data_IF_480166234042
#
_entry.id   IF_480166234042
#
_cell.length_a   1.000
_cell.length_b   1.000
_cell.length_c   1.000
_cell.angle_alpha   90.00
_cell.angle_beta   90.00
_cell.angle_gamma   90.00
#
_symmetry.space_group_name_H-M   'P 1'
#
loop_
_entity.id
_entity.type
_entity.pdbx_description
1 polymer ?
#
# COMPACT_ATOMS: atom_id res chain seq x y z
N UNK A 1 21.49 -46.08 -80.40
CA UNK A 1 20.71 -45.52 -79.85
C UNK A 1 21.47 -44.09 -79.14
N UNK A 2 21.35 -42.71 -79.37
CA UNK A 2 21.69 -41.40 -78.10
C UNK A 2 23.26 -41.39 -78.74
N UNK A 3 22.97 -40.31 -79.60
CA UNK A 3 23.47 -38.83 -79.08
C UNK A 3 24.65 -38.45 -77.91
N UNK A 4 25.52 -38.08 -78.64
CA UNK A 4 26.45 -36.66 -77.83
C UNK A 4 26.95 -35.90 -78.52
N UNK A 5 26.35 -34.70 -77.89
CA UNK A 5 26.48 -33.14 -77.98
C UNK A 5 27.50 -32.57 -77.17
N UNK A 6 28.46 -32.45 -77.61
CA UNK A 6 29.32 -31.11 -77.11
C UNK A 6 29.31 -30.02 -77.79
N UNK A 7 29.34 -28.62 -77.00
CA UNK A 7 30.50 -28.30 -76.55
C UNK A 7 30.14 -27.16 -75.18
N UNK A 8 31.37 -26.62 -75.15
CA UNK A 8 31.70 -25.54 -74.36
C UNK A 8 32.04 -25.09 -72.80
N UNK A 9 33.64 -25.34 -73.01
CA UNK A 9 34.37 -24.59 -71.80
C UNK A 9 34.09 -23.17 -72.00
N UNK A 10 33.88 -22.45 -71.14
CA UNK A 10 34.24 -20.98 -70.53
C UNK A 10 34.65 -20.89 -68.85
N UNK A 11 36.38 -20.18 -69.08
CA UNK A 11 36.81 -20.22 -67.78
C UNK A 11 35.96 -19.61 -66.74
N UNK A 12 36.10 -19.49 -65.57
CA UNK A 12 35.81 -18.82 -64.26
C UNK A 12 36.34 -17.93 -64.24
N UNK A 13 35.53 -16.50 -64.45
CA UNK A 13 35.83 -14.79 -64.39
C UNK A 13 36.09 -14.62 -62.22
N UNK A 14 36.87 -14.43 -61.83
CA UNK A 14 37.55 -14.43 -60.74
C UNK A 14 36.84 -13.06 -60.51
N UNK A 15 36.02 -12.26 -60.16
CA UNK A 15 35.60 -10.95 -60.17
C UNK A 15 35.39 -10.31 -58.58
N UNK A 16 37.09 -10.12 -58.08
CA UNK A 16 37.86 -9.55 -56.70
C UNK A 16 36.62 -8.54 -56.75
N UNK A 17 35.62 -8.18 -55.78
CA UNK A 17 35.11 -7.47 -55.11
C UNK A 17 35.62 -6.48 -54.37
N UNK A 18 36.26 -5.49 -55.04
CA UNK A 18 36.75 -4.65 -54.05
C UNK A 18 35.74 -3.28 -53.85
N UNK A 19 34.31 -3.51 -53.29
CA UNK A 19 33.92 -2.41 -52.56
C UNK A 19 33.79 -2.14 -51.15
N UNK A 20 33.95 -0.88 -50.53
CA UNK A 20 34.46 -0.99 -49.61
C UNK A 20 33.34 -0.99 -48.35
N UNK A 21 33.62 -2.20 -47.62
CA UNK A 21 32.57 -3.19 -46.85
C UNK A 21 32.51 -1.77 -45.87
N UNK A 22 30.99 -1.36 -45.93
CA UNK A 22 30.48 -0.28 -45.35
C UNK A 22 29.59 -1.31 -44.13
N UNK A 23 30.96 -1.51 -43.27
CA UNK A 23 30.26 -2.47 -42.16
C UNK A 23 28.87 -1.37 -41.53
N UNK A 24 28.17 -1.70 -41.57
CA UNK A 24 26.79 -1.05 -41.25
C UNK A 24 27.19 -1.30 -39.50
N UNK A 25 27.05 0.74 -38.93
CA UNK A 25 27.32 0.62 -37.40
C UNK A 25 26.35 -0.23 -36.71
N UNK A 26 26.53 -1.06 -35.85
CA UNK A 26 25.33 -1.84 -35.30
C UNK A 26 23.88 -1.15 -35.11
N UNK A 27 23.17 -1.37 -35.50
CA UNK A 27 21.62 -1.06 -35.33
C UNK A 27 21.39 -0.20 -33.73
N UNK A 28 21.11 1.17 -33.23
CA UNK A 28 21.44 0.82 -31.88
C UNK A 28 20.76 0.56 -31.17
N UNK A 29 20.97 -0.75 -29.98
CA UNK A 29 20.53 -1.59 -29.16
C UNK A 29 19.67 -0.82 -28.34
N UNK A 30 18.42 -1.36 -28.77
CA UNK A 30 17.01 -0.30 -27.90
C UNK A 30 17.18 -0.74 -26.72
N UNK A 31 17.50 0.55 -25.92
CA UNK A 31 18.50 0.47 -24.39
C UNK A 31 17.28 0.69 -23.33
N UNK A 32 16.19 1.05 -24.26
CA UNK A 32 15.00 1.59 -23.71
C UNK A 32 13.46 0.65 -23.62
N UNK A 33 13.57 -0.67 -24.45
CA UNK A 33 12.08 -1.32 -24.22
C UNK A 33 11.87 -2.03 -22.56
N UNK A 34 13.19 -1.78 -21.82
CA UNK A 34 13.45 -2.67 -20.62
C UNK A 34 12.86 -1.62 -19.16
N UNK A 35 12.51 -0.08 -19.74
CA UNK A 35 12.24 1.03 -19.08
C UNK A 35 11.38 1.55 -19.37
N UNK A 36 10.22 0.75 -20.20
CA UNK A 36 9.13 1.10 -20.77
C UNK A 36 7.85 1.29 -19.62
N UNK A 37 8.22 0.64 -18.26
CA UNK A 37 7.23 0.24 -16.84
C UNK A 37 7.59 1.66 -16.43
N UNK A 38 8.61 2.63 -16.78
CA UNK A 38 9.20 3.74 -15.79
C UNK A 38 8.24 4.74 -16.02
N UNK A 39 8.26 5.11 -17.73
CA UNK A 39 7.28 5.98 -18.65
C UNK A 39 6.29 6.22 -17.60
N UNK A 40 5.52 8.08 -18.25
CA UNK A 40 4.35 8.59 -17.68
C UNK A 40 3.53 7.68 -18.14
N UNK A 41 2.36 7.65 -17.29
CA UNK A 41 1.16 6.70 -17.55
C UNK A 41 1.39 5.29 -17.13
N UNK A 42 2.42 4.76 -16.93
CA UNK A 42 2.59 3.43 -16.47
C UNK A 42 2.42 3.44 -15.04
N UNK A 43 2.21 1.88 -14.71
CA UNK A 43 2.20 1.31 -13.34
C UNK A 43 3.18 1.69 -12.40
N UNK A 44 4.87 1.82 -12.59
CA UNK A 44 5.51 2.13 -12.10
C UNK A 44 6.84 3.90 -12.48
N UNK A 45 5.50 5.01 -12.90
CA UNK A 45 5.43 5.50 -13.50
C UNK A 45 6.70 6.61 -12.13
N UNK A 46 7.84 7.17 -12.88
CA UNK A 46 8.52 7.82 -11.77
C UNK A 46 8.15 9.03 -11.07
N UNK A 47 7.66 9.44 -12.64
CA UNK A 47 6.95 11.65 -12.33
C UNK A 47 5.82 11.29 -11.51
N UNK A 48 5.15 9.68 -11.98
CA UNK A 48 3.52 9.45 -10.98
C UNK A 48 4.19 9.55 -9.37
N UNK A 49 4.91 8.73 -9.26
CA UNK A 49 5.42 8.37 -7.82
C UNK A 49 6.24 9.68 -6.87
N UNK A 50 6.94 10.18 -7.90
CA UNK A 50 7.56 11.40 -7.20
C UNK A 50 6.66 12.52 -6.64
N UNK A 51 5.61 12.48 -7.52
CA UNK A 51 4.79 13.76 -7.44
C UNK A 51 4.21 12.97 -6.28
N UNK A 52 3.68 12.22 -5.96
CA UNK A 52 2.52 11.59 -4.91
C UNK A 52 3.22 11.44 -3.57
N UNK A 53 4.92 11.05 -3.77
CA UNK A 53 5.43 11.38 -2.36
C UNK A 53 5.77 12.67 -2.04
N UNK A 54 5.92 13.72 -2.86
CA UNK A 54 6.25 15.09 -2.84
C UNK A 54 4.55 15.75 -2.03
N UNK A 55 3.28 16.05 -3.36
CA UNK A 55 2.60 15.83 -2.70
C UNK A 55 1.98 15.35 -0.99
N UNK A 56 2.04 14.09 -0.54
CA UNK A 56 1.84 13.43 0.89
C UNK A 56 2.74 13.72 1.73
N UNK A 57 4.37 14.40 1.42
CA UNK A 57 5.09 15.21 2.46
C UNK A 57 4.87 16.35 2.66
N UNK A 58 4.30 17.18 1.59
CA UNK A 58 4.02 18.81 2.08
C UNK A 58 2.54 18.77 2.76
N UNK A 59 1.43 17.56 2.40
CA UNK A 59 0.71 17.70 3.02
C UNK A 59 0.46 17.35 4.75
N UNK A 60 1.12 16.03 4.72
CA UNK A 60 1.66 16.27 5.97
C UNK A 60 2.60 17.15 6.86
N UNK A 61 3.77 17.45 6.02
CA UNK A 61 4.40 18.67 6.85
C UNK A 61 3.17 20.28 7.06
N UNK A 62 2.35 20.44 6.36
CA UNK A 62 1.33 21.54 6.55
C UNK A 62 0.45 21.03 7.59
N UNK A 63 -0.22 19.44 7.35
CA UNK A 63 -1.19 19.31 8.69
C UNK A 63 -0.73 19.60 10.02
N UNK A 64 0.68 18.56 10.29
CA UNK A 64 1.35 18.71 11.82
C UNK A 64 1.55 20.11 11.98
N UNK A 65 2.50 20.84 11.44
CA UNK A 65 2.25 22.13 11.59
C UNK A 65 1.31 23.10 12.30
N UNK A 66 -0.14 22.76 11.31
CA UNK A 66 -1.31 23.30 11.54
C UNK A 66 -1.85 23.03 13.31
N UNK A 67 -1.66 21.43 13.57
CA UNK A 67 -1.68 21.14 14.35
C UNK A 67 -1.13 21.56 15.74
N UNK A 68 0.16 21.33 15.82
CA UNK A 68 0.52 22.26 16.61
C UNK A 68 0.67 23.73 16.55
N UNK A 69 0.07 24.33 15.74
CA UNK A 69 0.18 25.85 15.86
C UNK A 69 -1.20 25.86 16.29
N UNK A 70 -2.40 25.40 16.04
CA UNK A 70 -3.83 25.41 17.09
C UNK A 70 -3.57 24.96 18.05
N UNK A 71 -2.63 23.98 18.72
CA UNK A 71 -2.45 23.66 19.91
C UNK A 71 -1.43 24.53 21.08
N UNK A 72 -0.65 25.04 20.21
CA UNK A 72 -0.23 26.21 20.74
C UNK A 72 -0.52 27.71 20.97
N UNK A 73 -1.39 27.94 20.08
CA UNK A 73 -2.28 28.88 20.22
C UNK A 73 -3.23 29.09 20.38
N UNK A 74 -4.01 27.76 20.54
CA UNK A 74 -5.47 28.35 20.64
C UNK A 74 -5.97 26.92 21.59
N UNK A 75 -7.08 26.98 22.86
CA UNK A 75 -7.56 26.23 23.00
C UNK A 75 -8.57 25.28 22.17
N UNK A 76 -8.47 25.74 20.61
CA UNK A 76 -9.45 24.96 19.88
C UNK A 76 -9.21 23.44 19.46
N UNK A 77 -10.63 22.87 19.62
CA UNK A 77 -10.75 21.44 19.11
C UNK A 77 -9.95 20.84 17.72
N UNK A 78 -10.10 21.96 17.20
CA UNK A 78 -10.13 22.10 15.19
C UNK A 78 -8.58 21.51 15.12
N UNK A 79 -7.07 21.28 15.77
CA UNK A 79 -6.32 20.43 15.70
C UNK A 79 -6.71 19.24 15.16
N UNK A 80 -7.23 18.64 15.70
CA UNK A 80 -7.94 17.37 15.21
C UNK A 80 -7.83 16.87 13.98
N UNK A 81 -8.65 17.75 13.29
CA UNK A 81 -8.76 17.59 11.68
C UNK A 81 -7.02 17.54 11.11
N UNK A 82 -6.63 18.87 11.17
CA UNK A 82 -4.81 18.73 10.56
C UNK A 82 -4.26 17.71 10.70
N UNK A 83 -4.26 17.20 12.08
CA UNK A 83 -3.58 15.99 12.46
C UNK A 83 -4.00 14.80 11.73
N UNK A 84 -5.15 14.83 11.99
CA UNK A 84 -6.07 13.51 10.85
C UNK A 84 -5.49 13.60 9.52
N UNK A 85 -5.17 14.55 8.82
CA UNK A 85 -4.65 14.84 7.70
C UNK A 85 -3.38 14.49 7.19
N UNK A 86 -2.45 14.80 8.64
CA UNK A 86 -1.11 14.65 8.39
C UNK A 86 -1.25 12.91 8.99
N UNK A 87 -2.00 12.46 9.60
CA UNK A 87 -1.68 10.65 9.90
C UNK A 87 -2.20 9.97 8.56
N UNK A 88 -2.90 10.75 7.68
CA UNK A 88 -3.19 9.60 6.83
C UNK A 88 -2.31 9.96 5.37
N UNK A 89 -1.90 11.44 5.60
CA UNK A 89 -0.47 11.81 4.38
C UNK A 89 0.62 10.51 5.05
N UNK A 90 0.77 10.04 6.07
CA UNK A 90 2.11 9.45 6.69
C UNK A 90 1.68 7.88 5.75
N UNK A 91 0.40 7.41 6.65
CA UNK A 91 -0.22 6.21 6.36
C UNK A 91 -0.13 5.87 4.62
N UNK A 92 -0.42 7.01 3.94
CA UNK A 92 -0.02 6.18 2.72
C UNK A 92 0.98 6.58 1.79
N UNK A 93 2.32 7.31 2.47
CA UNK A 93 3.68 7.57 2.30
C UNK A 93 4.18 6.11 2.49
N UNK A 94 3.68 5.86 3.41
CA UNK A 94 4.53 4.59 4.68
C UNK A 94 3.89 3.09 3.65
N UNK A 95 2.61 3.15 3.29
CA UNK A 95 2.46 1.76 2.29
C UNK A 95 3.06 1.74 0.88
N UNK A 96 3.42 2.88 0.59
CA UNK A 96 4.46 3.09 -0.78
C UNK A 96 5.92 2.81 -0.03
N UNK A 97 6.26 3.41 0.56
CA UNK A 97 7.90 3.37 0.63
C UNK A 97 8.24 1.93 1.68
N UNK A 98 7.25 1.07 2.41
CA UNK A 98 7.04 -0.09 3.11
C UNK A 98 7.59 -1.26 1.46
N UNK A 99 6.12 -1.14 0.88
CA UNK A 99 6.73 -2.16 -0.45
C UNK A 99 7.46 -1.16 -1.52
N UNK A 100 8.12 -0.71 -1.79
CA UNK A 100 9.34 -0.34 -2.74
C UNK A 100 10.43 -0.56 -1.78
N UNK A 101 10.56 -0.87 -0.75
CA UNK A 101 11.45 -1.11 0.28
C UNK A 101 11.65 -2.44 0.24
N UNK A 102 11.05 -3.22 0.39
CA UNK A 102 10.88 -4.70 0.35
C UNK A 102 10.07 -5.68 -0.51
N UNK A 103 9.39 -4.85 -1.00
CA UNK A 103 8.36 -5.58 -2.57
C UNK A 103 8.37 -4.71 -3.63
N UNK A 104 9.55 -4.61 -4.04
CA UNK A 104 10.02 -3.61 -5.16
C UNK A 104 9.18 -3.64 -6.46
N UNK A 105 9.21 -4.97 -6.74
CA UNK A 105 8.36 -5.54 -7.95
C UNK A 105 6.48 -5.15 -7.88
N UNK A 106 6.38 -4.64 -6.90
CA UNK A 106 4.82 -4.47 -6.83
C UNK A 106 4.69 -2.92 -6.49
N UNK A 107 5.70 -2.07 -6.34
CA UNK A 107 5.42 -0.43 -6.07
C UNK A 107 5.24 0.14 -7.11
N UNK A 108 4.22 -0.06 -7.93
CA UNK A 108 3.46 0.91 -8.39
C UNK A 108 2.39 2.20 -7.54
N UNK A 109 2.27 2.96 -8.82
CA UNK A 109 1.54 4.39 -7.81
C UNK A 109 -0.07 3.76 -7.08
N UNK A 110 -0.40 2.62 -7.55
CA UNK A 110 -1.35 2.63 -6.69
C UNK A 110 -0.92 1.64 -5.40
N UNK A 111 0.37 1.24 -5.48
CA UNK A 111 0.38 1.28 -3.72
C UNK A 111 0.50 2.33 -3.03
N UNK A 112 0.53 3.12 -2.91
CA UNK A 112 -0.19 4.48 -1.88
C UNK A 112 -1.32 4.58 -1.31
N UNK A 113 -2.28 3.83 -2.16
CA UNK A 113 -3.76 3.09 -1.60
C UNK A 113 -4.67 4.59 -1.74
N UNK A 114 -3.98 5.84 -2.85
CA UNK A 114 -4.94 6.88 -2.68
C UNK A 114 -6.13 6.99 -3.02
N UNK A 115 -6.50 5.96 -4.48
CA UNK A 115 -7.84 5.30 -5.28
C UNK A 115 -8.52 4.15 -4.22
N UNK A 116 -7.57 3.51 -3.29
CA UNK A 116 -8.58 2.13 -2.72
C UNK A 116 -9.49 2.20 -2.79
N UNK A 117 -10.60 1.16 -2.90
CA UNK A 117 -11.86 0.78 -2.69
C UNK A 117 -12.98 2.31 -2.70
N UNK A 118 -12.51 2.61 -3.92
CA UNK A 118 -13.19 3.65 -4.59
C UNK A 118 -14.46 3.47 -4.53
N UNK A 119 -15.32 4.23 -4.29
CA UNK A 119 -15.83 5.82 -3.60
C UNK A 119 -15.87 5.52 -2.07
N UNK A 120 -15.83 4.34 -1.76
CA UNK A 120 -16.37 4.22 -0.33
C UNK A 120 -15.13 4.50 1.25
N UNK A 121 -13.83 4.65 0.21
CA UNK A 121 -12.80 5.08 0.68
C UNK A 121 -12.68 6.65 1.57
N UNK A 122 -12.72 7.57 0.19
CA UNK A 122 -12.62 8.80 -0.05
C UNK A 122 -13.63 9.35 1.06
N UNK A 123 -15.33 8.86 0.80
CA UNK A 123 -16.32 9.34 1.46
C UNK A 123 -16.09 9.02 2.81
N UNK A 124 -15.48 7.79 3.44
CA UNK A 124 -15.47 7.78 4.80
C UNK A 124 -14.68 8.54 5.44
N UNK A 125 -13.46 9.39 4.83
CA UNK A 125 -12.46 10.10 5.48
C UNK A 125 -13.28 11.41 5.14
N UNK A 126 -14.30 11.81 3.97
CA UNK A 126 -14.88 12.97 4.44
C UNK A 126 -15.66 13.33 5.33
N UNK A 127 -17.02 12.06 5.42
CA UNK A 127 -17.35 11.83 6.39
C UNK A 127 -17.12 12.10 7.88
N UNK A 128 -15.49 11.80 8.36
CA UNK A 128 -14.76 11.93 9.37
C UNK A 128 -14.60 13.19 9.70
N UNK A 129 -14.20 14.10 8.99
CA UNK A 129 -13.77 15.67 8.59
C UNK A 129 -14.73 16.37 9.21
N UNK A 130 -16.54 15.84 8.43
CA UNK A 130 -17.14 16.78 8.38
C UNK A 130 -17.94 16.26 9.99
N UNK A 131 -18.08 14.90 10.26
CA UNK A 131 -18.68 14.98 11.84
C UNK A 131 -17.67 15.68 12.84
N UNK A 132 -16.44 15.82 12.92
CA UNK A 132 -15.15 16.55 13.52
C UNK A 132 -15.67 18.01 13.42
N UNK A 133 -15.94 18.43 12.28
CA UNK A 133 -16.01 19.84 11.99
C UNK A 133 -17.23 20.22 12.56
N UNK A 134 -18.37 19.61 12.18
CA UNK A 134 -19.66 20.04 12.63
C UNK A 134 -19.51 20.12 14.24
N UNK A 135 -19.14 19.06 14.89
CA UNK A 135 -19.06 18.74 16.22
C UNK A 135 -18.99 20.10 16.76
N UNK A 136 -17.41 20.54 16.13
CA UNK A 136 -17.03 21.76 16.93
C UNK A 136 -17.51 22.95 16.44
N UNK A 137 -18.10 22.91 15.79
CA UNK A 137 -19.09 24.70 15.15
C UNK A 137 -20.10 24.13 16.11
N UNK A 138 -21.01 23.10 16.01
CA UNK A 138 -22.48 23.40 16.41
C UNK A 138 -22.61 23.16 17.74
N UNK A 139 -21.82 22.41 18.65
CA UNK A 139 -21.27 22.13 20.08
C UNK A 139 -19.77 22.61 20.26
N UNK A 140 -19.20 23.77 20.47
CA UNK A 140 -17.98 24.11 20.67
C UNK A 140 -17.35 24.04 22.30
N UNK A 141 -18.38 23.58 23.55
CA UNK A 141 -18.29 22.98 24.47
C UNK A 141 -18.29 21.56 24.68
N UNK A 142 -18.81 21.13 23.77
CA UNK A 142 -18.91 19.65 23.97
C UNK A 142 -17.86 18.49 24.39
N UNK A 143 -17.81 18.02 25.18
CA UNK A 143 -16.66 17.04 25.62
C UNK A 143 -17.52 15.52 25.24
N UNK A 144 -16.43 14.98 24.67
CA UNK A 144 -16.72 13.55 24.31
C UNK A 144 -17.17 12.57 25.51
N UNK A 145 -16.12 12.53 26.71
CA UNK A 145 -16.81 12.04 27.73
C UNK A 145 -16.37 13.19 28.98
N UNK A 146 -16.92 12.46 30.31
CA UNK A 146 -16.71 13.39 31.70
C UNK A 146 -14.78 12.88 31.33
N UNK A 147 -14.57 13.93 32.16
CA UNK A 147 -12.66 13.86 32.51
C UNK A 147 -12.90 13.27 33.56
N UNK A 148 -11.71 12.19 34.07
CA UNK A 148 -10.61 12.19 33.54
C UNK A 148 -10.82 11.11 32.13
N UNK A 149 -11.73 10.90 31.54
CA UNK A 149 -11.89 9.78 30.52
C UNK A 149 -12.09 10.47 29.30
N UNK A 150 -12.10 11.81 29.03
CA UNK A 150 -11.90 12.21 27.50
C UNK A 150 -10.18 12.15 27.35
N UNK A 151 -9.26 12.46 28.21
CA UNK A 151 -8.16 12.25 28.19
C UNK A 151 -7.58 11.22 27.98
N UNK A 152 -8.29 10.06 28.17
CA UNK A 152 -7.76 8.57 28.33
C UNK A 152 -7.91 8.28 26.76
N UNK A 153 -9.48 8.62 26.68
CA UNK A 153 -9.88 8.27 24.80
C UNK A 153 -9.32 8.84 24.25
N UNK A 154 -8.70 10.12 24.64
CA UNK A 154 -7.42 10.59 23.49
C UNK A 154 -6.30 10.29 23.32
N UNK A 155 -5.64 9.48 24.57
CA UNK A 155 -4.26 8.69 24.99
C UNK A 155 -4.90 7.11 24.23
N UNK A 156 -5.90 6.83 23.97
CA UNK A 156 -5.78 5.54 23.61
C UNK A 156 -5.65 5.78 22.29
N UNK A 157 -6.60 6.85 21.60
CA UNK A 157 -6.18 7.15 20.13
C UNK A 157 -5.36 7.12 19.76
N UNK A 158 -4.29 8.21 20.05
CA UNK A 158 -3.24 8.39 19.53
C UNK A 158 -2.40 7.14 19.88
N UNK A 159 -2.55 6.29 21.04
CA UNK A 159 -1.50 4.49 20.67
C UNK A 159 -2.25 3.96 20.09
N UNK A 160 -3.50 4.24 19.67
CA UNK A 160 -3.61 3.61 18.68
C UNK A 160 -3.32 3.39 17.25
N UNK A 161 -3.28 4.36 16.53
CA UNK A 161 -2.86 5.33 15.59
C UNK A 161 -1.45 5.04 15.09
N UNK A 162 -0.45 5.37 16.13
CA UNK A 162 0.96 4.95 16.51
C UNK A 162 0.74 3.50 16.39
N UNK A 163 0.54 2.82 17.30
CA UNK A 163 1.00 1.01 17.12
C UNK A 163 0.13 0.67 15.78
N UNK A 164 -1.21 0.64 15.46
CA UNK A 164 -1.67 0.48 14.46
C UNK A 164 -0.82 1.10 13.35
N UNK A 165 -0.35 1.87 13.04
CA UNK A 165 0.73 2.03 12.11
C UNK A 165 2.31 1.49 11.99
N UNK A 166 2.58 1.50 12.91
CA UNK A 166 3.86 0.73 13.47
C UNK A 166 3.86 -1.05 13.13
N UNK A 167 2.29 -1.56 13.74
CA UNK A 167 2.42 -3.33 13.20
C UNK A 167 2.10 -3.31 11.73
N UNK A 168 1.31 -2.86 11.48
CA UNK A 168 1.17 -2.70 9.56
C UNK A 168 3.03 -2.20 8.80
N UNK A 169 3.31 -1.40 9.04
CA UNK A 169 4.60 -1.19 8.35
C UNK A 169 5.72 -2.26 8.85
N UNK A 170 5.75 -2.48 10.41
CA UNK A 170 6.73 -3.95 10.45
C UNK A 170 6.14 -5.50 9.62
N UNK A 171 4.85 -5.54 9.40
CA UNK A 171 4.17 -6.29 8.69
C UNK A 171 4.40 -6.73 7.57
N UNK A 172 4.48 -5.61 6.69
CA UNK A 172 4.74 -5.21 5.44
C UNK A 172 6.72 -5.49 4.90
N UNK A 173 7.60 -4.88 6.18
CA UNK A 173 8.58 -5.00 6.25
C UNK A 173 8.99 -6.36 6.25
N UNK A 174 8.28 -6.82 7.21
CA UNK A 174 8.82 -8.39 7.62
C UNK A 174 8.46 -9.89 6.65
N UNK A 175 7.40 -9.45 5.87
CA UNK A 175 7.03 -10.24 5.02
C UNK A 175 7.02 -9.92 3.55
N UNK A 176 7.53 -8.62 2.90
CA UNK A 176 8.28 -8.61 1.99
C UNK A 176 7.28 -8.94 0.72
N UNK A 177 8.60 -9.80 -0.13
CA UNK A 177 7.48 -10.11 -1.27
C UNK A 177 6.48 -11.46 -0.99
N UNK A 178 6.12 -11.89 0.04
CA UNK A 178 4.78 -12.68 0.51
C UNK A 178 3.44 -11.26 0.97
N UNK A 179 4.21 -9.93 1.25
CA UNK A 179 2.82 -9.03 1.52
C UNK A 179 2.18 -8.53 0.21
N UNK A 180 1.14 -8.40 -0.03
CA UNK A 180 0.43 -7.91 -1.35
C UNK A 180 -1.05 -7.19 -0.57
N UNK A 181 -1.12 -5.94 -0.97
CA UNK A 181 -2.66 -5.16 -0.82
C UNK A 181 -3.88 -5.82 -1.37
N UNK A 182 -3.39 -6.43 -1.92
CA UNK A 182 -4.55 -8.11 -3.17
C UNK A 182 -4.27 -9.38 -2.21
N UNK A 183 -5.09 -9.48 -1.85
CA UNK A 183 -5.63 -10.83 -1.63
C UNK A 183 -5.00 -12.07 -3.38
N UNK A 184 -3.90 -12.80 -3.10
CA UNK A 184 -3.48 -13.70 -4.35
C UNK A 184 -4.19 -14.83 -4.69
N UNK A 185 -4.76 -14.91 -5.33
CA UNK A 185 -5.21 -16.76 -5.94
C UNK A 185 -4.30 -17.01 -6.36
N UNK A 186 -3.34 -16.84 -6.94
CA UNK A 186 -1.97 -17.83 -6.77
C UNK A 186 -0.26 -17.55 -6.45
N UNK A 187 -0.45 -18.65 -6.11
CA UNK A 187 0.75 -18.96 -5.22
C UNK A 187 1.99 -18.83 -6.35
N UNK A 188 2.97 -17.48 -5.82
CA UNK A 188 4.05 -17.45 -6.72
C UNK A 188 5.15 -17.74 -6.18
N UNK A 189 6.61 -18.23 -6.57
CA UNK A 189 7.65 -18.47 -5.88
C UNK A 189 8.29 -17.67 -5.16
N UNK A 190 7.79 -16.24 -4.99
CA UNK A 190 8.50 -15.79 -4.08
C UNK A 190 8.15 -15.93 -2.56
N UNK A 191 6.29 -16.40 -2.73
CA UNK A 191 5.97 -16.22 -1.83
C UNK A 191 5.91 -17.80 -0.92
N UNK A 192 6.30 -17.09 0.60
CA UNK A 192 6.80 -18.30 1.68
C UNK A 192 5.72 -18.04 2.66
N UNK A 193 5.51 -18.85 3.64
CA UNK A 193 4.82 -18.84 5.16
C UNK A 193 5.76 -18.01 5.80
N UNK A 194 5.18 -17.26 6.20
CA UNK A 194 6.29 -16.05 6.97
C UNK A 194 5.13 -16.25 8.66
N UNK A 195 6.18 -16.87 9.50
CA UNK A 195 5.44 -17.17 11.05
C UNK A 195 6.56 -16.64 11.76
N UNK A 196 7.09 -15.98 11.53
CA UNK A 196 8.22 -15.18 12.33
C UNK A 196 8.04 -13.93 12.79
N UNK A 197 8.73 -13.04 14.13
CA UNK A 197 8.25 -12.09 14.53
C UNK A 197 7.25 -11.62 14.52
N UNK A 198 6.78 -10.43 13.99
CA UNK A 198 5.38 -10.07 14.19
C UNK A 198 4.11 -11.05 13.45
N UNK A 199 4.55 -12.11 12.65
CA UNK A 199 3.53 -12.91 12.30
C UNK A 199 3.25 -14.01 13.24
N UNK A 200 4.66 -14.40 14.42
CA UNK A 200 4.40 -14.76 15.53
C UNK A 200 3.38 -14.57 16.70
N UNK A 201 2.67 -13.68 16.28
CA UNK A 201 2.21 -13.31 17.25
C UNK A 201 0.93 -12.80 16.66
N UNK A 202 0.54 -12.17 15.84
CA UNK A 202 -0.21 -12.50 15.01
C UNK A 202 -0.61 -12.89 13.26
N UNK A 203 -1.82 -13.59 13.34
CA UNK A 203 -1.54 -13.94 11.50
C UNK A 203 -1.75 -12.57 10.81
N UNK A 204 -2.68 -11.91 11.00
CA UNK A 204 -2.83 -10.73 9.72
C UNK A 204 -2.55 -9.44 10.35
N UNK A 205 -1.14 -9.44 10.67
CA UNK A 205 -0.49 -7.93 11.52
C UNK A 205 -1.07 -6.75 10.33
N UNK A 206 -0.88 -7.24 9.45
CA UNK A 206 -1.11 -5.78 8.38
C UNK A 206 -2.76 -5.47 8.77
N UNK A 207 -3.53 -6.37 9.06
CA UNK A 207 -4.79 -5.99 8.98
C UNK A 207 -5.33 -5.45 9.82
N UNK A 208 -4.66 -6.01 11.67
CA UNK A 208 -5.01 -5.48 12.62
C UNK A 208 -4.48 -4.28 12.83
N UNK A 209 -3.57 -3.97 11.93
CA UNK A 209 -2.41 -2.42 12.33
C UNK A 209 -3.62 -1.71 11.73
N UNK A 210 -4.13 -2.06 10.30
CA UNK A 210 -4.99 -1.04 9.90
C UNK A 210 -6.28 -0.55 10.43
N UNK A 211 -7.01 -1.86 11.17
CA UNK A 211 -8.39 -1.72 11.64
C UNK A 211 -8.15 -1.18 12.91
N UNK A 212 -7.33 -1.21 13.92
CA UNK A 212 -6.70 -0.66 15.09
C UNK A 212 -6.56 1.25 14.72
N UNK A 213 -5.50 1.43 13.98
CA UNK A 213 -5.16 2.69 13.21
C UNK A 213 -6.17 3.50 12.79
N UNK A 214 -7.37 2.72 12.25
CA UNK A 214 -8.45 3.68 11.40
C UNK A 214 -9.59 4.03 13.00
N UNK A 215 -9.60 2.69 13.89
CA UNK A 215 -10.48 3.52 14.90
C UNK A 215 -9.33 4.40 15.54
N UNK A 216 -8.35 4.66 16.14
CA UNK A 216 -7.24 5.16 16.66
C UNK A 216 -7.71 6.80 16.04
N UNK A 217 -8.10 7.35 14.68
CA UNK A 217 -8.19 8.33 14.13
C UNK A 217 -9.17 9.21 14.60
N UNK A 218 -10.61 7.87 14.64
CA UNK A 218 -12.01 8.44 15.08
C UNK A 218 -12.24 9.35 16.49
N UNK A 219 -11.22 8.24 17.40
CA UNK A 219 -10.96 8.63 19.05
C UNK A 219 -10.40 9.78 19.03
N UNK A 220 -9.01 10.15 17.99
CA UNK A 220 -8.25 11.59 17.93
C UNK A 220 -9.04 12.22 17.83
N UNK A 221 -10.14 12.01 16.21
CA UNK A 221 -10.60 13.22 15.54
C UNK A 221 -11.94 13.74 16.89
N UNK A 222 -12.73 12.90 17.65
CA UNK A 222 -13.92 13.68 18.72
C UNK A 222 -15.32 12.65 18.04
N UNK A 223 -14.89 11.85 16.91
CA UNK A 223 -16.16 11.64 16.30
C UNK A 223 -16.81 9.76 16.69
N UNK A 224 -18.05 10.21 17.49
CA UNK A 224 -18.81 9.10 17.81
C UNK A 224 -19.45 8.54 16.82
N UNK A 225 -19.85 8.94 15.83
CA UNK A 225 -20.90 8.52 14.96
C UNK A 225 -19.89 7.77 13.49
N UNK A 226 -18.70 8.19 13.37
CA UNK A 226 -17.52 7.45 12.28
C UNK A 226 -16.88 6.50 13.19
N UNK A 227 -16.96 6.55 14.67
CA UNK A 227 -16.08 5.92 14.76
C UNK A 227 -16.86 4.40 15.07
N UNK A 228 -18.56 4.39 15.55
CA UNK A 228 -19.03 3.45 15.36
C UNK A 228 -19.22 2.82 13.76
N UNK A 229 -19.42 3.76 12.94
CA UNK A 229 -19.30 3.18 11.46
C UNK A 229 -17.89 2.48 10.87
N UNK A 230 -17.02 2.94 11.18
CA UNK A 230 -15.48 2.70 10.98
C UNK A 230 -15.51 0.77 11.45
N UNK A 231 -16.24 1.35 12.66
CA UNK A 231 -15.43 -0.64 13.40
C UNK A 231 -17.14 -1.36 12.67
N UNK A 232 -17.53 -1.09 12.46
CA UNK A 232 -18.64 -2.18 11.91
C UNK A 232 -17.99 -2.19 10.46
N UNK A 233 -17.60 -1.30 9.25
CA UNK A 233 -17.15 -1.50 8.04
C UNK A 233 -15.86 -1.78 8.12
N UNK A 234 -14.78 -2.07 8.82
CA UNK A 234 -13.67 -2.17 8.78
C UNK A 234 -13.43 -3.89 9.29
N UNK A 235 -14.78 -3.82 10.58
CA UNK A 235 -15.30 -5.65 10.65
C UNK A 235 -15.32 -6.10 9.77
N UNK A 236 -16.66 -5.97 9.15
CA UNK A 236 -16.98 -6.38 7.94
C UNK A 236 -15.48 -6.73 6.89
N UNK A 237 -14.96 -5.65 6.48
CA UNK A 237 -14.21 -5.98 5.50
C UNK A 237 -12.72 -7.01 5.81
N UNK A 238 -12.82 -6.65 6.95
CA UNK A 238 -11.59 -7.93 7.09
C UNK A 238 -11.79 -9.16 7.63
N UNK A 239 -12.94 -9.49 8.62
CA UNK A 239 -13.65 -10.49 8.41
C UNK A 239 -14.11 -11.30 7.38
N UNK A 240 -14.24 -10.48 6.19
CA UNK A 240 -14.80 -11.31 4.76
C UNK A 240 -13.52 -11.52 4.26
N UNK A 241 -12.35 -10.66 4.00
CA UNK A 241 -10.75 -10.75 3.68
C UNK A 241 -10.03 -11.70 4.09
N UNK A 242 -10.18 -11.87 5.51
CA UNK A 242 -9.31 -12.99 6.35
C UNK A 242 -9.94 -14.28 5.70
N UNK A 243 -11.26 -14.47 5.72
CA UNK A 243 -12.08 -16.01 5.55
C UNK A 243 -11.49 -16.50 4.27
N UNK A 244 -11.39 -15.36 3.37
CA UNK A 244 -10.87 -15.46 1.82
C UNK A 244 -9.55 -15.86 1.79
N UNK A 245 -8.51 -15.24 2.36
CA UNK A 245 -7.13 -15.32 2.33
C UNK A 245 -6.62 -16.46 2.72
N UNK A 246 -7.42 -16.89 4.11
CA UNK A 246 -7.02 -18.10 5.07
C UNK A 246 -6.86 -19.49 4.33
N UNK A 247 -8.22 -19.48 3.43
CA UNK A 247 -8.26 -20.14 2.60
C UNK A 247 -7.43 -20.67 1.13
N UNK A 248 -7.27 -19.40 0.67
CA UNK A 248 -6.16 -19.48 -0.20
C UNK A 248 -4.54 -19.73 0.81
N UNK A 249 -4.95 -19.55 1.70
CA UNK A 249 -3.22 -19.96 2.45
C UNK A 249 -3.41 -21.65 2.89
N UNK A 250 -4.86 -22.14 3.48
CA UNK A 250 -4.70 -23.80 3.05
C UNK A 250 -4.22 -24.33 1.91
N UNK A 251 -4.59 -23.62 0.67
CA UNK A 251 -4.38 -23.96 -0.73
C UNK A 251 -3.01 -24.10 -0.90
N UNK A 252 -2.23 -22.86 -0.39
CA UNK A 252 -0.69 -22.27 -0.48
C UNK A 252 0.09 -23.48 -0.05
N UNK A 253 0.07 -23.90 1.64
CA UNK A 253 0.87 -24.10 2.08
C UNK A 253 0.26 -25.45 2.98
N UNK A 254 -1.43 -26.01 2.36
CA UNK A 254 -1.57 -27.06 3.60
C UNK A 254 -1.33 -26.85 4.99
N UNK A 255 -0.83 -28.09 5.49
CA UNK A 255 -1.20 -28.47 7.21
C UNK A 255 -0.23 -27.55 7.55
N UNK A 256 1.28 -27.01 7.13
CA UNK A 256 1.59 -25.79 7.49
C UNK A 256 1.27 -24.72 7.88
N UNK A 257 -0.03 -24.15 7.63
CA UNK A 257 -0.52 -23.19 7.47
C UNK A 257 -1.70 -23.81 8.38
N UNK A 258 -2.15 -24.51 8.95
CA UNK A 258 -3.29 -24.86 9.76
C UNK A 258 -2.41 -25.30 11.22
N UNK A 259 -1.27 -25.61 11.21
CA UNK A 259 -0.56 -26.08 12.56
C UNK A 259 -0.11 -24.51 12.93
N UNK A 260 -0.04 -23.37 11.71
CA UNK A 260 0.17 -21.98 12.52
C UNK A 260 -1.06 -21.30 12.70
N UNK A 261 -2.45 -22.02 11.95
CA UNK A 261 -3.68 -20.60 12.86
C UNK A 261 -4.20 -21.51 13.87
N UNK A 262 -3.59 -22.76 14.31
CA UNK A 262 -3.87 -23.30 15.33
C UNK A 262 -3.43 -22.60 16.86
N UNK A 263 -1.99 -21.84 16.51
CA UNK A 263 -0.95 -21.13 17.53
C UNK A 263 -1.24 -19.51 17.87
N UNK A 264 -1.56 -18.92 16.55
CA UNK A 264 -1.43 -17.29 16.27
C UNK A 264 -2.89 -17.17 15.99
N UNK A 265 -3.12 -16.05 16.72
CA UNK A 265 -4.89 -15.77 16.35
C UNK A 265 -4.85 -14.27 15.62
N UNK A 266 -6.00 -13.50 15.17
CA UNK A 266 -5.82 -12.29 13.99
C UNK A 266 -5.97 -11.41 15.13
N UNK A 267 -6.12 -11.07 16.21
CA UNK A 267 -6.56 -10.33 17.60
C UNK A 267 -7.34 -9.01 17.29
N UNK A 268 -8.64 -9.73 15.43
CA UNK A 268 -9.55 -8.71 15.41
C UNK A 268 -10.66 -9.30 16.08
N UNK A 269 -11.98 -8.43 16.94
CA UNK A 269 -12.51 -9.02 17.43
C UNK A 269 -13.52 -9.77 16.70
N UNK A 270 -13.86 -11.25 17.22
CA UNK A 270 -14.83 -12.26 16.29
C UNK A 270 -14.55 -12.42 14.73
N UNK A 271 -13.01 -12.33 14.90
CA UNK A 271 -12.57 -12.84 13.16
C UNK A 271 -11.49 -13.88 13.87
N UNK A 272 -11.61 -15.17 13.46
CA UNK A 272 -10.94 -16.08 13.66
C UNK A 272 -11.17 -17.27 12.76
#
# INVERSE_FOLDING_TARGET
>A
MSSANTPGQHPPTWSLDFGPRHTRPPAPQQPTRHLAHVYPHQPMSLSGISLRAFLLGAAFSLGLLSAVLVLALTSSPLWRIPFFLACLSLFHFLEFWSTARRNTPEATVNAFLLTANWPAYPVAHAAAVLECLATCLLFPGRRWAAPPVDKALLAAGLGMVVAGQAVRSVAMLHAGASFNHTVQTKKADSHRLVTTGVYGVLRHPGYFGFFYWGLGTQLVLGNVLCFAGYSYVLHKFFSSRVAVEERKLVEFFGDEYVEYRRRVGTMIPFVG
#
